data_IF_439672315002
#
_entry.id   IF_439672315002
#
_cell.length_a   1.000
_cell.length_b   1.000
_cell.length_c   1.000
_cell.angle_alpha   90.00
_cell.angle_beta   90.00
_cell.angle_gamma   90.00
#
_symmetry.space_group_name_H-M   'P 1'
#
loop_
_entity.id
_entity.type
_entity.pdbx_description
1 polymer ?
#
# COMPACT_ATOMS: atom_id res chain seq x y z
N UNK A 1 -0.48 -6.92 -11.75
CA UNK A 1 -1.67 -6.08 -12.01
C UNK A 1 -2.95 -6.66 -12.26
N UNK A 2 -4.04 -6.42 -11.38
CA UNK A 2 -5.51 -6.91 -11.76
C UNK A 2 -6.24 -6.03 -12.29
N UNK A 3 -6.78 -6.35 -13.46
CA UNK A 3 -8.03 -5.53 -14.35
C UNK A 3 -8.95 -4.41 -13.97
N UNK A 4 -8.47 -4.08 -12.72
CA UNK A 4 -8.99 -2.60 -12.44
C UNK A 4 -8.04 -2.34 -11.19
N UNK A 5 -6.87 -2.82 -10.59
CA UNK A 5 -6.17 -2.10 -10.13
C UNK A 5 -4.67 -2.39 -9.57
N UNK A 6 -3.70 -1.56 -9.73
CA UNK A 6 -2.34 -2.17 -9.08
C UNK A 6 -2.01 -1.73 -7.70
N UNK A 7 -1.58 -3.03 -7.27
CA UNK A 7 -1.18 -3.24 -5.66
C UNK A 7 0.53 -2.89 -5.61
N UNK A 8 0.98 -1.77 -4.84
CA UNK A 8 2.47 -1.74 -4.71
C UNK A 8 2.41 -2.36 -3.26
N UNK A 9 3.00 -3.67 -3.44
CA UNK A 9 3.60 -4.37 -1.94
C UNK A 9 4.83 -3.38 -1.33
N UNK A 10 6.14 -3.13 -2.07
CA UNK A 10 7.12 -2.84 -1.83
C UNK A 10 7.25 -1.62 -2.73
N UNK A 11 7.81 -0.50 -2.02
CA UNK A 11 7.97 0.88 -2.87
C UNK A 11 9.41 1.58 -1.35
N UNK A 12 10.57 1.30 -2.09
CA UNK A 12 11.72 1.37 -1.46
C UNK A 12 12.19 2.40 -2.52
N UNK A 13 13.20 4.32 -1.49
CA UNK A 13 13.76 4.95 -2.43
C UNK A 13 14.91 5.04 -1.72
N UNK A 14 16.16 4.84 -1.67
CA UNK A 14 17.26 4.90 -0.93
C UNK A 14 17.50 6.07 0.13
N UNK A 15 17.93 5.64 1.52
CA UNK A 15 17.51 6.89 2.53
C UNK A 15 18.82 8.62 1.92
N UNK A 16 19.75 7.93 1.08
CA UNK A 16 20.84 9.02 0.60
C UNK A 16 19.90 10.08 -0.60
N UNK A 17 18.95 9.40 -0.86
CA UNK A 17 18.01 10.20 -1.82
C UNK A 17 16.91 10.70 -1.32
N UNK A 18 16.60 10.36 0.07
CA UNK A 18 15.07 10.90 1.11
C UNK A 18 15.38 12.37 0.37
N UNK A 19 13.76 12.85 0.43
CA UNK A 19 13.77 14.25 0.33
C UNK A 19 13.83 15.42 -1.02
N UNK A 20 14.55 14.29 -1.94
CA UNK A 20 15.12 14.88 -3.45
C UNK A 20 13.44 15.07 -4.14
N UNK A 21 12.76 14.41 -3.77
CA UNK A 21 11.18 14.20 -4.89
C UNK A 21 10.90 12.82 -5.47
N UNK A 22 11.98 11.91 -5.34
CA UNK A 22 12.28 10.67 -5.98
C UNK A 22 10.77 10.27 -6.20
N UNK A 23 10.67 9.59 -4.55
CA UNK A 23 9.73 9.23 -4.32
C UNK A 23 7.92 9.94 -5.21
N UNK A 24 7.88 11.44 -4.78
CA UNK A 24 6.68 11.49 -5.95
C UNK A 24 7.09 11.61 -6.94
N UNK A 25 7.94 11.54 -7.85
CA UNK A 25 8.02 11.19 -9.04
C UNK A 25 7.87 9.75 -9.69
N UNK A 26 8.71 9.30 -8.69
CA UNK A 26 8.08 7.43 -8.79
C UNK A 26 6.32 7.28 -8.97
N UNK A 27 5.53 7.70 -7.30
CA UNK A 27 4.65 7.88 -7.86
C UNK A 27 3.40 8.71 -8.84
N UNK A 28 3.90 9.97 -9.37
CA UNK A 28 3.80 10.21 -10.44
C UNK A 28 3.63 9.65 -11.63
N UNK A 29 4.90 8.84 -11.93
CA UNK A 29 4.78 7.71 -13.23
C UNK A 29 3.65 6.68 -13.11
N UNK A 30 3.93 6.31 -11.43
CA UNK A 30 2.43 5.41 -11.44
C UNK A 30 1.25 5.73 -12.05
N UNK A 31 0.84 7.04 -11.34
CA UNK A 31 -0.18 7.37 -11.48
C UNK A 31 -0.89 7.75 -12.89
N UNK A 32 -0.14 7.64 -13.79
CA UNK A 32 -0.79 7.82 -15.37
C UNK A 32 -1.15 6.09 -15.90
N UNK A 33 -1.81 5.84 -15.36
CA UNK A 33 -2.34 5.07 -15.56
C UNK A 33 -4.34 4.58 -15.08
N UNK A 34 -5.06 3.97 -15.73
CA UNK A 34 -6.20 3.74 -15.89
C UNK A 34 -6.77 2.79 -14.51
N UNK A 35 -5.64 2.49 -13.85
CA UNK A 35 -5.69 1.53 -12.56
C UNK A 35 -5.94 2.55 -11.61
N UNK A 36 -6.81 1.85 -10.34
CA UNK A 36 -6.60 2.08 -8.87
C UNK A 36 -5.28 1.93 -8.46
N UNK A 37 -4.77 2.45 -7.62
CA UNK A 37 -3.49 2.01 -6.77
C UNK A 37 -3.94 2.13 -5.43
N UNK A 38 -3.46 0.33 -4.46
CA UNK A 38 -3.83 0.26 -3.33
C UNK A 38 -1.81 0.27 -3.18
N UNK A 39 -2.01 0.62 -1.98
CA UNK A 39 -0.67 0.18 -0.71
C UNK A 39 -1.14 0.24 0.66
N UNK A 40 -0.03 -0.61 0.93
CA UNK A 40 -0.39 -0.22 2.69
C UNK A 40 0.47 0.35 3.05
N UNK A 41 0.22 0.91 4.71
CA UNK A 41 1.47 1.69 5.99
C UNK A 41 1.03 1.14 6.77
N UNK A 42 2.23 1.54 7.80
CA UNK A 42 2.24 1.02 9.34
C UNK A 42 1.18 1.61 9.67
N UNK A 43 0.47 0.95 10.82
CA UNK A 43 -0.59 1.82 11.91
C UNK A 43 0.31 3.23 12.12
N UNK A 44 -0.56 4.23 12.54
CA UNK A 44 0.02 5.42 13.10
C UNK A 44 0.17 5.57 14.76
N UNK A 45 1.00 5.07 14.89
CA UNK A 45 1.94 4.50 16.19
C UNK A 45 2.82 5.20 16.78
N UNK A 46 3.73 6.03 15.81
CA UNK A 46 4.92 6.76 15.61
C UNK A 46 4.83 8.03 14.98
N UNK A 47 5.46 8.82 14.97
CA UNK A 47 5.84 10.12 14.10
C UNK A 47 6.33 9.66 12.58
N UNK A 48 7.26 8.35 12.35
CA UNK A 48 7.33 8.03 10.96
C UNK A 48 5.98 7.60 10.34
N UNK A 49 5.53 6.82 10.88
CA UNK A 49 3.95 6.54 10.00
C UNK A 49 3.28 6.95 9.71
N UNK A 50 3.17 8.82 10.43
CA UNK A 50 2.40 10.06 10.39
C UNK A 50 2.99 10.38 9.20
N UNK A 51 4.36 10.61 9.24
CA UNK A 51 5.15 11.27 8.05
C UNK A 51 4.89 10.53 7.04
N UNK A 52 4.62 9.56 6.89
CA UNK A 52 4.57 8.21 5.47
C UNK A 52 2.98 8.34 5.21
N UNK A 53 2.00 8.31 5.98
CA UNK A 53 0.49 9.20 5.78
C UNK A 53 0.70 10.35 5.04
N UNK A 54 1.52 10.89 5.67
CA UNK A 54 1.11 12.72 4.83
C UNK A 54 2.03 12.52 3.24
N UNK A 55 2.63 12.05 3.52
CA UNK A 55 3.56 11.77 2.41
C UNK A 55 2.45 11.68 1.17
N UNK A 56 2.08 10.37 1.16
CA UNK A 56 0.97 9.59 0.93
C UNK A 56 -0.37 10.69 0.11
N UNK A 57 -0.84 11.22 1.17
CA UNK A 57 -2.20 12.01 1.14
C UNK A 57 -1.51 13.36 0.06
N UNK A 58 -0.18 14.10 0.58
CA UNK A 58 0.20 14.77 -0.66
C UNK A 58 0.45 14.37 -1.92
N UNK A 59 0.43 13.03 -2.45
CA UNK A 59 0.78 12.43 -3.60
C UNK A 59 -0.91 11.84 -3.88
N UNK A 60 -2.04 12.55 -3.39
CA UNK A 60 -3.19 12.09 -3.38
C UNK A 60 -4.14 11.03 -2.88
N UNK A 61 -3.43 10.33 -2.49
CA UNK A 61 -3.77 8.93 -1.91
C UNK A 61 -4.75 9.26 -0.98
N UNK A 62 -5.68 8.58 -0.75
CA UNK A 62 -6.84 8.79 0.26
C UNK A 62 -6.95 7.29 1.46
N UNK A 63 -6.48 7.87 2.15
CA UNK A 63 -6.63 6.80 3.44
C UNK A 63 -8.13 5.97 3.66
N UNK A 64 -8.41 4.79 3.61
CA UNK A 64 -9.81 4.01 3.51
C UNK A 64 -9.73 3.24 5.13
N UNK A 65 -11.19 3.11 5.12
CA UNK A 65 -11.69 2.40 6.76
C UNK A 65 -11.24 1.24 6.86
N UNK A 66 -10.52 0.91 5.99
CA UNK A 66 -10.20 -1.17 5.49
C UNK A 66 -8.46 -1.30 5.95
N UNK A 67 -8.26 -2.76 6.53
CA UNK A 67 -7.30 -2.82 6.83
C UNK A 67 -6.67 -4.10 6.62
N UNK A 68 -5.12 -4.47 6.24
CA UNK A 68 -4.63 -5.57 5.61
C UNK A 68 -4.06 -6.02 6.91
N UNK A 69 -4.47 -7.52 6.80
CA UNK A 69 -3.49 -8.06 8.05
C UNK A 69 -2.61 -9.43 7.15
N UNK A 70 -1.54 -9.02 7.68
CA UNK A 70 -0.08 -9.08 6.80
C UNK A 70 -0.02 -10.46 7.45
N UNK A 71 -0.48 -11.65 6.31
CA UNK A 71 0.38 -13.01 7.09
C UNK A 71 1.85 -12.89 7.75
N UNK A 72 2.30 -13.56 8.88
CA UNK A 72 3.19 -13.39 9.08
C UNK A 72 4.42 -14.85 8.23
N UNK A 73 5.50 -14.03 7.44
CA UNK A 73 6.38 -14.80 6.59
C UNK A 73 6.82 -16.06 7.39
N UNK A 74 6.81 -16.01 8.73
CA UNK A 74 7.63 -16.54 9.92
C UNK A 74 6.26 -17.34 10.74
N UNK A 75 6.24 -18.44 10.76
CA UNK A 75 5.68 -19.08 12.02
C UNK A 75 5.69 -18.61 13.32
N UNK A 76 6.67 -18.02 13.92
CA UNK A 76 6.26 -17.33 14.98
C UNK A 76 6.54 -15.75 14.75
N UNK A 77 6.06 -15.55 13.73
CA UNK A 77 5.54 -14.12 13.67
C UNK A 77 4.26 -13.06 14.00
N UNK A 78 3.23 -12.46 14.86
CA UNK A 78 2.25 -12.03 14.98
C UNK A 78 1.64 -11.76 13.63
N UNK A 79 0.69 -11.71 13.52
CA UNK A 79 0.08 -11.29 12.09
C UNK A 79 0.02 -9.35 12.95
N UNK A 80 0.60 -8.64 11.58
CA UNK A 80 0.23 -7.29 11.71
C UNK A 80 -0.78 -6.37 11.11
N UNK A 81 -1.24 -6.28 11.21
CA UNK A 81 -2.52 -4.88 10.89
C UNK A 81 -1.61 -3.79 10.71
N UNK A 82 -1.99 -3.31 8.95
CA UNK A 82 -1.92 -2.93 8.52
C UNK A 82 -2.52 -1.63 7.79
N UNK A 83 -2.68 -0.52 7.40
CA UNK A 83 -3.69 0.88 6.85
C UNK A 83 -3.52 0.07 5.56
N UNK A 84 -4.71 0.48 4.57
CA UNK A 84 -4.58 0.84 2.96
C UNK A 84 -5.18 2.17 2.98
N UNK A 85 -4.04 2.59 2.21
CA UNK A 85 -4.69 3.75 1.21
C UNK A 85 -4.88 3.31 -0.37
N UNK A 86 -5.57 4.04 -0.60
CA UNK A 86 -5.99 4.29 -2.56
C UNK A 86 -5.78 5.15 -3.20
N UNK A 87 -5.47 5.61 -4.67
CA UNK A 87 -5.74 6.56 -5.42
C UNK A 87 -6.75 5.80 -6.70
N UNK A 88 -7.19 6.97 -7.28
CA UNK A 88 -7.10 7.98 -6.70
C UNK A 88 -8.18 8.44 -6.06
N UNK A 89 -9.29 7.99 -6.03
CA UNK A 89 -10.42 7.09 -4.89
C UNK A 89 -10.59 6.77 -3.65
N UNK A 90 -10.83 6.48 -2.80
CA UNK A 90 -11.47 5.49 -1.97
C UNK A 90 -12.26 4.56 -2.72
N UNK A 91 -11.36 3.21 -2.28
CA UNK A 91 -12.18 1.91 -3.08
C UNK A 91 -13.31 1.56 -2.21
N UNK A 92 -14.33 0.70 -2.91
CA UNK A 92 -15.42 0.50 -1.74
C UNK A 92 -15.25 -0.50 -1.39
N UNK A 93 -16.23 -1.20 -0.64
CA UNK A 93 -16.00 -2.82 -0.16
C UNK A 93 -15.90 -4.33 -0.74
N UNK A 94 -16.21 -3.73 -2.09
CA UNK A 94 -16.08 -4.82 -3.09
C UNK A 94 -14.42 -4.77 -3.40
N UNK A 95 -14.43 -3.76 -4.40
CA UNK A 95 -12.86 -3.99 -4.61
C UNK A 95 -11.67 -4.07 -3.56
N UNK A 96 -12.15 -3.67 -1.86
CA UNK A 96 -11.38 -4.17 -0.88
C UNK A 96 -11.46 -5.75 -0.46
N UNK A 97 -12.33 -6.06 -0.80
CA UNK A 97 -12.90 -8.07 -0.71
C UNK A 97 -12.20 -8.82 -1.87
N UNK A 98 -12.00 -7.97 -3.06
CA UNK A 98 -11.76 -8.51 -4.22
C UNK A 98 -10.07 -8.54 -4.28
N UNK A 99 -9.11 -7.44 -3.73
CA UNK A 99 -8.15 -7.00 -3.26
C UNK A 99 -8.00 -8.04 -2.19
N UNK A 100 -8.35 -8.55 -1.11
CA UNK A 100 -8.33 -9.79 0.04
C UNK A 100 -7.87 -11.07 -0.77
N UNK A 101 -8.62 -11.20 -1.66
CA UNK A 101 -8.60 -12.56 -2.38
C UNK A 101 -7.24 -12.59 -3.78
N UNK A 102 -7.09 -12.24 -4.28
CA UNK A 102 -6.11 -11.78 -5.17
C UNK A 102 -4.85 -11.56 -4.50
N UNK A 103 -4.54 -10.79 -3.03
CA UNK A 103 -3.54 -10.96 -2.46
C UNK A 103 -3.06 -12.22 -1.33
N UNK A 104 -4.24 -12.91 -1.18
CA UNK A 104 -4.24 -14.03 -0.89
C UNK A 104 -4.09 -15.24 -1.88
N UNK A 105 -4.59 -15.50 -3.01
CA UNK A 105 -4.19 -16.19 -3.71
C UNK A 105 -2.71 -15.79 -4.67
N UNK A 106 -2.35 -15.10 -4.94
CA UNK A 106 -1.19 -14.44 -5.29
C UNK A 106 0.19 -14.12 -4.25
N UNK A 107 0.06 -14.04 -3.53
CA UNK A 107 1.02 -13.28 -2.68
C UNK A 107 1.52 -14.45 -1.69
N UNK A 108 0.55 -14.61 -1.08
CA UNK A 108 0.74 -16.44 -0.09
C UNK A 108 1.70 -17.16 -0.45
N UNK A 109 1.72 -17.59 -1.57
CA UNK A 109 2.03 -18.43 -2.44
C UNK A 109 3.76 -18.65 -2.09
N UNK A 110 3.94 -17.34 -1.41
CA UNK A 110 5.76 -17.14 -1.63
C UNK A 110 5.82 -16.75 0.45
N UNK A 111 5.14 -17.47 1.53
CA UNK A 111 4.80 -17.91 2.83
C UNK A 111 5.56 -19.24 2.71
N UNK A 112 6.74 -19.71 3.00
CA UNK A 112 7.31 -20.76 3.35
C UNK A 112 7.31 -20.99 4.98
#
# INVERSE_FOLDING_TARGET
EWDSYRYLEYLAVSPDLKGQGYGSQILHYLRDSNHTIILEIDPLVNELSVRRLQFYEKSGFTLTPYRFMHLPYRKDSEPQELLILSYPKMITRKEYADFIQFVNESVIVYCE
#
